data_IF_787260490238
#
_entry.id   IF_787260490238
#
_cell.length_a   1.000
_cell.length_b   1.000
_cell.length_c   1.000
_cell.angle_alpha   90.00
_cell.angle_beta   90.00
_cell.angle_gamma   90.00
#
_symmetry.space_group_name_H-M   'P 1'
#
loop_
_entity.id
_entity.type
_entity.pdbx_description
1 polymer ?
#
# COMPACT_ATOMS: atom_id res chain seq x y z
N UNK A 1 -19.12 -23.53 -44.41
CA UNK A 1 -19.89 -22.09 -44.58
C UNK A 1 -19.74 -21.33 -43.50
N UNK A 2 -18.84 -19.88 -44.18
CA UNK A 2 -18.24 -18.99 -43.14
C UNK A 2 -18.86 -17.91 -42.69
N UNK A 3 -19.30 -17.58 -41.49
CA UNK A 3 -19.32 -16.83 -40.70
C UNK A 3 -18.48 -15.82 -40.10
N UNK A 4 -17.95 -14.86 -40.75
CA UNK A 4 -17.03 -13.60 -40.01
C UNK A 4 -18.29 -12.88 -39.00
N UNK A 5 -17.84 -12.98 -37.45
CA UNK A 5 -18.33 -11.70 -36.96
C UNK A 5 -17.49 -10.73 -36.66
N UNK A 6 -17.74 -9.47 -37.05
CA UNK A 6 -17.49 -8.28 -36.67
C UNK A 6 -16.84 -7.47 -35.19
N UNK A 7 -15.41 -7.47 -35.42
CA UNK A 7 -14.44 -6.64 -34.03
C UNK A 7 -14.82 -5.34 -34.22
N UNK A 8 -15.81 -4.72 -33.59
CA UNK A 8 -16.16 -3.04 -32.64
C UNK A 8 -15.15 -2.38 -32.07
N UNK A 9 -14.34 -2.01 -32.90
CA UNK A 9 -12.98 -1.40 -32.36
C UNK A 9 -13.42 0.29 -31.78
N UNK A 10 -13.55 0.51 -30.40
CA UNK A 10 -14.23 1.78 -30.45
C UNK A 10 -12.79 2.41 -29.52
N UNK A 11 -12.08 3.42 -30.64
CA UNK A 11 -11.09 4.28 -30.46
C UNK A 11 -11.66 5.63 -29.45
N UNK A 12 -11.29 5.41 -28.90
CA UNK A 12 -11.39 6.58 -27.35
C UNK A 12 -10.46 7.75 -27.97
N UNK A 13 -10.95 8.70 -28.80
CA UNK A 13 -9.73 10.00 -28.67
C UNK A 13 -9.58 10.81 -27.54
N UNK A 14 -8.57 10.68 -26.95
CA UNK A 14 -8.25 11.29 -25.93
C UNK A 14 -8.10 13.11 -26.92
N UNK A 15 -8.38 14.12 -27.01
CA UNK A 15 -8.55 15.48 -27.22
C UNK A 15 -7.13 15.95 -27.06
N UNK A 16 -6.41 16.80 -27.32
CA UNK A 16 -5.53 17.52 -26.67
C UNK A 16 -5.62 19.21 -26.53
N UNK A 17 -6.32 19.28 -25.31
CA UNK A 17 -6.04 20.59 -24.65
C UNK A 17 -4.92 21.50 -25.22
N UNK A 18 -5.06 22.07 -26.35
CA UNK A 18 -4.44 23.38 -26.62
C UNK A 18 -4.42 24.43 -25.72
N UNK A 19 -3.87 24.61 -25.00
CA UNK A 19 -3.70 26.24 -23.95
C UNK A 19 -3.01 27.02 -24.89
N UNK A 20 -3.59 27.83 -25.62
CA UNK A 20 -2.74 29.20 -26.19
C UNK A 20 -1.99 29.98 -25.33
N UNK A 21 -0.90 30.30 -25.71
CA UNK A 21 -0.03 31.76 -25.46
C UNK A 21 -0.55 32.62 -26.29
N UNK A 22 -1.05 33.94 -25.70
CA UNK A 22 -0.72 35.15 -26.64
C UNK A 22 -0.01 35.78 -25.33
N UNK A 23 1.27 36.43 -26.70
CA UNK A 23 1.64 37.53 -25.62
C UNK A 23 1.11 38.94 -25.61
N UNK A 24 1.46 39.85 -24.64
CA UNK A 24 0.47 41.02 -24.58
C UNK A 24 1.50 41.74 -23.45
N UNK A 25 2.41 42.10 -23.77
CA UNK A 25 3.65 42.93 -22.73
C UNK A 25 3.29 44.83 -23.41
N UNK A 26 2.87 45.05 -22.24
CA UNK A 26 1.97 46.51 -22.42
C UNK A 26 3.18 47.46 -21.19
N UNK A 27 3.91 48.16 -21.54
CA UNK A 27 4.78 48.59 -20.42
C UNK A 27 3.86 50.01 -19.61
N UNK A 28 3.35 49.62 -18.48
CA UNK A 28 2.58 50.50 -17.93
C UNK A 28 3.39 50.38 -16.24
N UNK A 29 4.46 51.41 -16.39
CA UNK A 29 4.69 52.23 -14.87
C UNK A 29 3.62 52.16 -14.00
N UNK A 30 3.90 51.09 -13.48
CA UNK A 30 3.63 51.21 -11.97
C UNK A 30 4.78 50.61 -10.97
N UNK A 31 5.55 51.76 -10.75
CA UNK A 31 6.55 51.41 -9.50
C UNK A 31 5.89 52.25 -8.14
N UNK A 32 5.13 51.17 -8.06
CA UNK A 32 4.49 50.97 -6.73
C UNK A 32 5.92 50.96 -5.99
N UNK A 33 6.67 51.77 -5.51
CA UNK A 33 7.89 52.12 -4.59
C UNK A 33 7.53 50.79 -3.39
N UNK A 34 7.82 49.78 -3.64
CA UNK A 34 8.14 48.76 -2.17
C UNK A 34 9.38 49.07 -1.14
N UNK A 35 8.26 49.99 -0.31
CA UNK A 35 8.74 50.68 0.80
C UNK A 35 9.67 49.49 1.36
N UNK A 36 10.53 48.81 1.63
CA UNK A 36 10.99 47.69 1.94
C UNK A 36 11.12 47.95 3.82
N UNK A 37 10.54 47.74 4.42
CA UNK A 37 10.53 47.60 5.80
C UNK A 37 12.04 47.61 6.25
N UNK A 38 12.55 48.64 6.76
CA UNK A 38 14.11 48.88 7.11
C UNK A 38 13.98 47.65 7.94
N UNK A 39 14.96 46.79 8.01
CA UNK A 39 15.26 45.46 8.89
C UNK A 39 16.31 46.65 9.79
N UNK A 40 15.14 46.43 10.88
CA UNK A 40 16.13 47.06 11.85
C UNK A 40 17.44 46.22 12.50
N UNK A 41 18.20 45.97 11.96
CA UNK A 41 19.35 44.91 12.40
C UNK A 41 19.90 45.08 14.00
N UNK A 42 19.11 45.27 14.89
CA UNK A 42 19.06 44.66 16.40
C UNK A 42 19.14 43.21 16.03
N UNK A 43 21.15 43.31 17.07
CA UNK A 43 21.45 41.93 17.15
C UNK A 43 20.62 40.95 17.90
N UNK A 44 20.56 40.28 17.64
CA UNK A 44 20.16 39.06 18.68
C UNK A 44 21.15 38.71 19.64
N UNK A 45 20.14 38.99 21.01
CA UNK A 45 20.75 39.05 21.81
C UNK A 45 21.42 37.54 22.59
N UNK A 46 22.05 36.90 23.37
CA UNK A 46 22.66 36.07 24.16
C UNK A 46 21.56 35.56 24.51
N UNK A 47 20.86 35.88 25.63
CA UNK A 47 19.41 36.06 26.11
C UNK A 47 18.68 35.31 25.43
N UNK A 48 17.92 35.75 24.77
CA UNK A 48 16.83 35.75 23.17
C UNK A 48 17.48 34.29 22.53
N UNK A 49 18.64 33.76 22.33
CA UNK A 49 19.12 32.40 21.85
C UNK A 49 18.87 31.33 23.25
N UNK A 50 19.41 31.75 24.33
CA UNK A 50 18.42 30.74 25.04
C UNK A 50 16.96 30.63 25.12
N UNK A 51 16.49 31.64 25.51
CA UNK A 51 15.22 31.70 25.51
C UNK A 51 14.53 31.04 24.58
N UNK A 52 14.91 30.82 23.53
CA UNK A 52 14.67 30.29 22.10
C UNK A 52 14.95 28.77 22.36
N UNK A 53 16.16 28.38 22.65
CA UNK A 53 16.41 26.97 22.84
C UNK A 53 15.67 26.17 24.09
N UNK A 54 15.41 26.88 25.15
CA UNK A 54 14.44 26.43 26.55
C UNK A 54 12.66 26.14 25.83
N UNK A 55 12.58 27.59 25.37
CA UNK A 55 11.37 27.47 24.35
C UNK A 55 11.27 26.03 23.14
N UNK A 56 11.92 26.05 22.19
CA UNK A 56 12.15 24.76 21.20
C UNK A 56 12.33 23.42 22.45
N UNK A 57 13.20 23.19 23.26
CA UNK A 57 13.12 22.08 24.43
C UNK A 57 11.70 21.51 24.82
N UNK A 58 11.16 22.73 25.61
CA UNK A 58 9.62 22.28 25.88
C UNK A 58 8.67 21.96 24.78
N UNK A 59 8.63 22.39 23.68
CA UNK A 59 7.94 22.03 22.20
C UNK A 59 8.44 20.41 21.93
N UNK A 60 9.63 20.63 21.61
CA UNK A 60 10.12 18.90 21.50
C UNK A 60 9.43 17.70 22.11
N UNK A 61 9.47 17.57 23.47
CA UNK A 61 9.27 17.03 24.38
C UNK A 61 7.84 16.60 24.32
N UNK A 62 6.59 17.44 23.61
CA UNK A 62 5.11 17.16 23.36
C UNK A 62 5.22 16.60 21.77
N UNK A 63 5.88 17.27 20.98
CA UNK A 63 6.05 17.07 19.64
C UNK A 63 6.49 15.27 19.41
N UNK A 64 7.14 14.91 20.00
CA UNK A 64 8.04 13.60 19.68
C UNK A 64 6.81 12.36 20.44
N UNK A 65 6.22 12.59 21.04
CA UNK A 65 5.80 11.17 21.31
C UNK A 65 4.01 10.92 20.24
N UNK A 66 3.74 12.31 19.97
CA UNK A 66 2.74 12.61 18.70
C UNK A 66 2.69 11.93 17.67
N UNK A 67 4.32 12.34 17.50
CA UNK A 67 4.66 12.02 15.87
C UNK A 67 4.96 10.52 15.82
N UNK A 68 5.37 9.75 17.12
CA UNK A 68 5.52 8.67 17.34
C UNK A 68 4.53 8.03 17.36
N UNK A 69 3.18 8.30 17.59
CA UNK A 69 1.37 7.60 17.60
C UNK A 69 1.05 7.83 16.22
N UNK A 70 1.07 8.98 15.32
CA UNK A 70 1.24 8.64 13.99
C UNK A 70 1.82 8.08 12.92
N UNK A 71 2.90 7.96 13.12
CA UNK A 71 3.64 6.60 12.38
C UNK A 71 3.13 5.42 12.66
N UNK A 72 3.23 5.11 13.70
CA UNK A 72 2.20 3.69 14.44
C UNK A 72 0.94 3.72 13.32
N UNK A 73 0.06 4.75 13.26
CA UNK A 73 -1.03 4.29 12.92
C UNK A 73 -0.88 4.26 11.45
N UNK A 74 0.31 5.15 10.63
CA UNK A 74 0.16 5.04 8.68
C UNK A 74 0.70 3.78 9.00
N UNK A 75 1.86 3.45 9.51
CA UNK A 75 2.77 1.74 9.60
C UNK A 75 1.60 0.47 9.13
N UNK A 76 0.75 0.67 10.35
CA UNK A 76 -0.39 -0.28 10.09
C UNK A 76 -1.14 -0.27 9.56
N UNK A 77 -1.87 1.04 8.73
CA UNK A 77 -3.16 1.28 7.93
C UNK A 77 -2.31 0.87 6.61
N UNK A 78 -0.85 0.71 6.52
CA UNK A 78 -0.38 -0.04 4.71
C UNK A 78 -0.06 -1.34 5.31
N UNK A 79 0.50 -1.73 6.22
CA UNK A 79 0.56 -3.19 6.37
C UNK A 79 -0.80 -3.90 6.49
N UNK A 80 -1.61 -3.64 6.75
CA UNK A 80 -3.03 -4.12 6.39
C UNK A 80 -3.58 -4.15 4.98
N UNK A 81 -3.15 -2.72 5.04
CA UNK A 81 -3.87 -2.54 3.17
C UNK A 81 -3.27 -3.36 2.17
N UNK A 82 -1.88 -3.17 2.37
CA UNK A 82 -1.12 -4.83 2.03
C UNK A 82 -1.61 -6.21 1.86
N UNK A 83 -2.05 -6.60 2.89
CA UNK A 83 -2.69 -7.88 3.52
C UNK A 83 -3.85 -7.85 2.57
N UNK A 84 -4.91 -7.03 2.65
CA UNK A 84 -6.16 -7.17 1.87
C UNK A 84 -6.00 -6.89 0.59
N UNK A 85 -5.14 -6.29 0.11
CA UNK A 85 -4.75 -5.72 -1.76
C UNK A 85 -4.11 -7.78 -2.00
N UNK A 86 -3.28 -8.54 -1.07
CA UNK A 86 -2.90 -9.86 -1.42
C UNK A 86 -4.78 -10.94 -0.90
N UNK A 87 -5.00 -10.72 -0.11
CA UNK A 87 -6.51 -11.61 -0.06
C UNK A 87 -7.40 -11.39 -1.26
N UNK A 88 -7.50 -9.80 -1.75
CA UNK A 88 -8.15 -9.50 -3.04
C UNK A 88 -7.56 -10.85 -4.33
N UNK A 89 -5.98 -10.01 -4.38
CA UNK A 89 -5.46 -10.44 -5.55
C UNK A 89 -5.91 -12.32 -5.33
N UNK A 90 -5.50 -12.89 -4.33
CA UNK A 90 -5.63 -14.20 -4.44
C UNK A 90 -7.14 -14.22 -5.26
N UNK A 91 -8.26 -13.92 -4.22
CA UNK A 91 -9.31 -14.17 -4.48
C UNK A 91 -9.51 -13.88 -6.07
N UNK A 92 -9.78 -12.63 -6.97
CA UNK A 92 -9.36 -12.55 -7.65
C UNK A 92 -9.05 -13.16 -8.87
N UNK A 93 -7.67 -13.66 -8.76
CA UNK A 93 -6.88 -14.49 -9.99
C UNK A 93 -7.76 -15.77 -9.79
N UNK A 94 -8.00 -16.23 -8.63
CA UNK A 94 -9.12 -17.50 -8.52
C UNK A 94 -10.39 -17.57 -9.44
N UNK A 95 -10.81 -16.53 -9.48
CA UNK A 95 -12.53 -16.50 -10.36
C UNK A 95 -11.90 -16.08 -11.58
N UNK A 96 -11.13 -15.44 -12.30
CA UNK A 96 -10.40 -15.28 -13.19
C UNK A 96 -9.83 -16.52 -14.20
N UNK A 97 -9.17 -17.24 -13.06
CA UNK A 97 -8.43 -18.32 -13.99
C UNK A 97 -9.16 -20.16 -13.40
N UNK A 98 -10.34 -19.86 -13.07
CA UNK A 98 -11.00 -20.74 -12.76
C UNK A 98 -9.90 -22.23 -12.09
N UNK A 99 -8.99 -21.64 -10.72
CA UNK A 99 -8.52 -22.48 -9.76
C UNK A 99 -7.95 -22.10 -8.68
N UNK A 100 -7.50 -23.08 -7.98
CA UNK A 100 -7.49 -22.67 -6.53
C UNK A 100 -6.26 -21.55 -6.60
N UNK A 101 -6.29 -20.67 -5.62
CA UNK A 101 -5.01 -19.86 -4.93
C UNK A 101 -5.13 -19.52 -3.62
N UNK A 102 -4.34 -19.50 -2.88
CA UNK A 102 -4.01 -19.53 -1.31
C UNK A 102 -3.06 -18.20 -1.29
N UNK A 103 -3.78 -17.55 0.59
CA UNK A 103 -2.55 -16.65 0.86
C UNK A 103 -2.35 -17.68 2.20
N UNK A 104 -0.76 -18.12 2.22
CA UNK A 104 -0.31 -18.45 3.12
C UNK A 104 0.51 -17.07 4.09
N UNK A 105 0.66 -17.83 5.79
CA UNK A 105 0.46 -16.55 6.97
C UNK A 105 1.18 -17.23 7.53
N UNK A 106 2.22 -16.52 8.40
CA UNK A 106 3.31 -16.89 9.25
C UNK A 106 3.59 -16.10 10.31
N UNK A 107 2.34 -16.28 12.03
CA UNK A 107 3.16 -14.70 12.56
C UNK A 107 4.18 -15.08 13.95
N UNK A 108 4.98 -16.10 13.70
CA UNK A 108 6.16 -16.45 14.34
C UNK A 108 7.57 -15.62 13.55
N UNK A 109 6.77 -16.04 11.87
CA UNK A 109 8.33 -15.31 11.21
C UNK A 109 7.93 -14.08 10.52
N UNK A 110 6.30 -13.62 10.83
CA UNK A 110 6.08 -12.01 10.82
C UNK A 110 5.50 -11.59 8.89
N UNK A 111 5.49 -12.75 8.53
CA UNK A 111 5.64 -12.24 6.53
C UNK A 111 4.31 -13.49 6.21
N UNK A 112 3.73 -13.08 5.53
CA UNK A 112 2.31 -13.53 4.12
C UNK A 112 2.76 -13.63 2.74
N UNK A 113 2.76 -14.79 1.88
CA UNK A 113 2.71 -14.90 0.77
C UNK A 113 1.46 -15.36 -0.03
N UNK A 114 1.49 -14.97 -1.08
CA UNK A 114 0.11 -15.26 -2.36
C UNK A 114 0.93 -16.72 -3.10
N UNK A 115 -0.36 -17.39 -3.54
CA UNK A 115 0.59 -18.73 -3.98
C UNK A 115 -0.70 -19.45 -4.84
N UNK A 116 -0.17 -20.00 -5.75
CA UNK A 116 -0.88 -20.94 -6.40
C UNK A 116 -0.77 -22.25 -6.25
N UNK A 117 -2.34 -22.64 -5.92
CA UNK A 117 -2.44 -23.67 -5.29
C UNK A 117 -1.77 -24.81 -5.62
N UNK A 118 -1.82 -25.06 -6.79
CA UNK A 118 -1.19 -26.13 -7.81
C UNK A 118 -0.01 -26.28 -7.43
N UNK A 119 1.17 -25.53 -7.44
CA UNK A 119 2.25 -25.74 -7.17
C UNK A 119 3.21 -25.48 -5.88
N UNK A 120 2.09 -25.36 -4.39
CA UNK A 120 2.86 -25.15 -3.34
C UNK A 120 3.88 -26.02 -2.70
N UNK A 121 3.87 -27.26 -3.50
CA UNK A 121 4.78 -28.31 -2.80
C UNK A 121 5.92 -28.19 -4.08
N UNK A 122 5.69 -28.01 -5.09
CA UNK A 122 7.03 -27.54 -5.92
C UNK A 122 7.72 -26.65 -6.25
N UNK A 123 9.11 -27.43 -5.93
CA UNK A 123 10.12 -26.21 -5.59
C UNK A 123 10.52 -25.35 -6.64
N UNK A 124 10.34 -25.96 -8.13
CA UNK A 124 10.45 -25.70 -9.03
C UNK A 124 9.81 -24.17 -9.03
N UNK A 125 10.44 -23.24 -10.56
CA UNK A 125 9.59 -21.95 -10.89
C UNK A 125 8.93 -22.29 -12.09
N UNK A 126 7.80 -21.91 -12.71
CA UNK A 126 7.32 -22.24 -13.77
C UNK A 126 6.57 -20.62 -13.72
N UNK A 127 7.86 -20.12 -14.76
CA UNK A 127 7.62 -18.48 -15.49
C UNK A 127 6.85 -18.56 -16.53
N UNK A 128 6.45 -19.84 -17.42
CA UNK A 128 5.84 -19.50 -18.57
C UNK A 128 4.67 -19.81 -17.88
N UNK A 129 4.11 -20.22 -16.46
CA UNK A 129 2.65 -20.02 -16.24
C UNK A 129 1.65 -18.63 -16.08
N UNK A 130 0.45 -19.06 -16.30
CA UNK A 130 0.21 -17.43 -15.92
C UNK A 130 -0.54 -17.83 -14.68
N UNK A 131 -0.96 -16.66 -13.48
CA UNK A 131 0.34 -16.17 -13.69
C UNK A 131 1.76 -17.15 -13.40
N UNK A 132 2.75 -16.13 -14.01
CA UNK A 132 4.28 -16.78 -13.59
C UNK A 132 4.27 -17.12 -11.98
N UNK A 133 4.79 -18.26 -11.92
CA UNK A 133 5.46 -18.42 -10.37
C UNK A 133 6.92 -19.12 -10.27
N UNK A 134 7.12 -18.26 -8.83
CA UNK A 134 8.59 -18.66 -8.65
C UNK A 134 8.26 -20.64 -7.82
N UNK A 135 9.51 -20.88 -7.06
CA UNK A 135 9.40 -22.16 -6.07
C UNK A 135 8.26 -22.10 -5.32
N UNK A 136 7.89 -22.88 -5.18
CA UNK A 136 6.79 -23.30 -4.16
C UNK A 136 5.40 -22.45 -4.22
N UNK A 137 5.18 -22.26 -5.67
CA UNK A 137 3.77 -21.28 -6.04
C UNK A 137 3.90 -20.11 -5.93
N UNK A 138 4.68 -19.66 -5.25
CA UNK A 138 4.90 -18.10 -5.17
C UNK A 138 4.47 -17.05 -6.29
N UNK A 139 3.09 -16.82 -6.49
CA UNK A 139 2.97 -15.68 -7.27
C UNK A 139 3.64 -14.53 -7.80
N UNK A 140 3.36 -13.91 -9.37
CA UNK A 140 3.89 -12.51 -9.45
C UNK A 140 2.96 -11.55 -8.82
N UNK A 141 3.18 -10.61 -8.25
CA UNK A 141 2.31 -9.19 -8.35
C UNK A 141 2.23 -8.36 -9.51
N UNK A 142 0.92 -7.89 -9.80
CA UNK A 142 0.95 -7.16 -11.30
C UNK A 142 1.65 -5.96 -11.12
N UNK A 143 1.48 -5.48 -9.51
CA UNK A 143 1.58 -3.66 -9.81
C UNK A 143 2.87 -3.48 -9.16
N UNK A 144 3.62 -4.37 -8.95
CA UNK A 144 5.03 -4.44 -8.07
C UNK A 144 6.30 -4.86 -8.85
N UNK A 145 5.80 -5.70 -9.92
CA UNK A 145 6.05 -6.88 -10.90
C UNK A 145 7.81 -8.04 -9.98
N UNK A 146 7.24 -7.57 -8.56
CA UNK A 146 7.86 -8.69 -7.45
C UNK A 146 6.84 -9.65 -7.41
N UNK A 147 8.08 -11.09 -6.67
CA UNK A 147 6.79 -11.97 -6.08
C UNK A 147 6.43 -11.75 -4.44
N UNK A 148 4.95 -12.19 -5.04
CA UNK A 148 3.54 -11.61 -3.69
C UNK A 148 4.80 -12.49 -2.55
N UNK A 149 5.24 -11.63 -1.89
CA UNK A 149 6.20 -12.47 -0.61
C UNK A 149 6.43 -11.14 0.47
N UNK A 150 5.53 -11.04 1.28
CA UNK A 150 5.88 -9.52 2.04
C UNK A 150 6.79 -10.18 3.52
N UNK A 151 7.73 -9.96 3.96
CA UNK A 151 8.12 -10.32 5.30
C UNK A 151 7.88 -8.52 5.88
N UNK A 152 7.23 -8.34 7.23
CA UNK A 152 7.08 -6.91 7.91
C UNK A 152 8.27 -6.99 8.42
N UNK A 153 9.19 -7.84 9.00
CA UNK A 153 10.72 -7.43 9.76
C UNK A 153 11.60 -6.94 8.60
N UNK A 154 11.08 -7.37 7.42
CA UNK A 154 12.96 -6.96 6.28
C UNK A 154 12.07 -5.33 5.63
N UNK A 155 11.02 -5.04 5.86
CA UNK A 155 9.97 -3.94 5.02
C UNK A 155 10.22 -2.55 6.07
N UNK A 156 11.48 -1.46 5.47
CA UNK A 156 11.07 -0.17 5.96
C UNK A 156 9.92 0.24 6.11
N UNK A 157 8.74 0.17 5.25
CA UNK A 157 7.69 0.80 5.86
C UNK A 157 6.55 0.34 6.78
N UNK A 158 6.52 -1.20 6.97
CA UNK A 158 6.14 -1.95 8.40
C UNK A 158 6.97 -1.93 9.33
N UNK A 159 8.34 -1.38 9.86
CA UNK A 159 9.08 -1.52 10.61
C UNK A 159 8.39 -1.69 11.93
N UNK A 160 8.01 -2.30 13.09
CA UNK A 160 7.67 -2.54 14.38
C UNK A 160 6.21 -3.09 14.13
N UNK A 161 5.47 -3.51 12.59
CA UNK A 161 4.34 -4.37 12.90
C UNK A 161 4.58 -5.43 12.70
N UNK A 162 4.11 -6.31 13.79
CA UNK A 162 3.96 -7.36 14.17
C UNK A 162 2.45 -8.35 13.66
N UNK A 163 2.42 -9.68 12.93
CA UNK A 163 1.63 -10.43 12.86
C UNK A 163 1.00 -11.00 14.30
N UNK A 164 0.19 -10.76 15.32
CA UNK A 164 0.10 -11.72 16.33
C UNK A 164 -1.19 -12.57 15.91
N UNK A 165 -1.97 -12.96 14.74
CA UNK A 165 -2.81 -14.20 14.46
C UNK A 165 -2.46 -14.22 12.75
N UNK A 166 -2.21 -15.57 12.84
CA UNK A 166 -2.21 -15.86 11.05
C UNK A 166 -3.04 -16.81 11.02
N UNK A 167 -3.53 -17.23 9.47
CA UNK A 167 -4.05 -17.82 8.99
C UNK A 167 -3.97 -18.93 7.77
N UNK A 168 -4.02 -19.29 7.53
CA UNK A 168 -3.61 -19.96 5.78
C UNK A 168 -5.34 -20.28 4.83
N UNK A 169 -5.27 -19.51 4.34
CA UNK A 169 -6.64 -19.12 3.61
C UNK A 169 -6.23 -19.72 1.31
N UNK A 170 -7.47 -20.60 1.58
CA UNK A 170 -7.47 -20.60 0.12
C UNK A 170 -8.74 -20.56 -1.05
N UNK A 171 -8.82 -19.51 -1.86
CA UNK A 171 -9.86 -19.33 -2.29
C UNK A 171 -10.01 -20.35 -3.44
N UNK A 172 -11.44 -20.22 -3.54
CA UNK A 172 -12.00 -21.39 -4.55
C UNK A 172 -12.69 -20.76 -5.66
N UNK A 173 -12.98 -20.98 -7.05
CA UNK A 173 -13.68 -20.31 -8.30
C UNK A 173 -15.02 -20.04 -7.86
N UNK A 174 -15.63 -20.74 -7.28
CA UNK A 174 -17.15 -20.47 -7.09
C UNK A 174 -16.84 -19.38 -5.96
N UNK A 175 -16.32 -18.26 -4.98
CA UNK A 175 -16.00 -17.30 -4.31
C UNK A 175 -15.93 -17.89 -3.03
N UNK A 176 -15.87 -19.32 -2.07
CA UNK A 176 -15.60 -19.30 -0.91
C UNK A 176 -14.37 -19.66 -0.70
N UNK A 177 -13.70 -19.61 0.07
CA UNK A 177 -12.23 -19.25 0.83
C UNK A 177 -11.47 -20.00 1.81
N UNK A 178 -12.45 -21.15 2.43
CA UNK A 178 -12.18 -22.22 3.08
C UNK A 178 -13.66 -23.22 3.63
N UNK A 179 -13.42 -23.42 4.51
CA UNK A 179 -14.41 -24.69 5.12
C UNK A 179 -15.21 -23.48 6.72
N UNK A 180 -14.08 -22.37 6.88
CA UNK A 180 -14.34 -21.77 8.00
C UNK A 180 -13.84 -20.51 8.10
N UNK A 181 -14.43 -19.55 9.00
CA UNK A 181 -13.96 -18.11 8.76
C UNK A 181 -12.23 -18.06 9.29
N UNK A 182 -11.67 -17.39 8.94
CA UNK A 182 -10.81 -16.81 9.22
C UNK A 182 -10.19 -14.95 9.73
N UNK A 183 -9.16 -14.89 10.72
CA UNK A 183 -8.93 -13.74 11.07
C UNK A 183 -7.72 -13.54 10.66
N UNK A 184 -6.70 -12.73 10.59
CA UNK A 184 -5.71 -12.07 10.48
C UNK A 184 -5.86 -10.78 11.53
N UNK A 185 -4.50 -10.70 12.16
CA UNK A 185 -4.35 -9.92 13.41
C UNK A 185 -3.37 -9.02 13.09
N UNK A 186 -2.78 -7.94 12.59
CA UNK A 186 -1.56 -7.27 12.81
C UNK A 186 -1.76 -5.98 14.09
N UNK A 187 -0.37 -5.87 14.70
CA UNK A 187 -0.46 -5.25 16.01
C UNK A 187 0.93 -3.87 15.58
N UNK A 188 1.28 -2.55 15.86
CA UNK A 188 1.94 -1.54 15.85
C UNK A 188 1.89 -1.15 17.42
N UNK A 189 2.78 -1.17 18.07
CA UNK A 189 2.90 -0.70 19.60
C UNK A 189 1.49 -0.83 20.18
N UNK A 190 0.48 -0.12 20.26
CA UNK A 190 -0.64 -0.38 21.19
C UNK A 190 -1.83 -0.47 20.16
N UNK A 191 -1.44 -0.74 19.18
CA UNK A 191 -2.59 -0.68 18.11
C UNK A 191 -2.44 -2.23 17.36
N UNK A 192 -3.65 -2.28 17.30
CA UNK A 192 -4.15 -3.59 16.31
C UNK A 192 -5.36 -3.43 15.15
N UNK A 193 -5.39 -3.83 14.18
CA UNK A 193 -6.28 -4.22 13.34
C UNK A 193 -6.60 -5.67 12.87
N UNK A 194 -8.09 -6.27 12.89
CA UNK A 194 -7.88 -7.19 12.58
C UNK A 194 -8.67 -7.13 11.27
N UNK A 195 -8.37 -8.24 10.59
CA UNK A 195 -8.75 -8.58 8.78
C UNK A 195 -9.74 -10.15 9.00
N UNK A 196 -10.71 -9.87 8.59
CA UNK A 196 -11.46 -11.08 8.98
C UNK A 196 -12.17 -11.93 7.13
N UNK A 197 -11.59 -13.07 7.25
CA UNK A 197 -12.41 -13.49 5.71
C UNK A 197 -13.43 -14.60 6.35
N UNK A 198 -14.56 -14.10 5.79
CA UNK A 198 -15.62 -15.29 5.59
C UNK A 198 -15.26 -16.24 4.98
N UNK A 199 -15.32 -17.48 5.38
CA UNK A 199 -15.28 -18.66 4.86
C UNK A 199 -16.14 -19.36 3.47
N UNK A 200 -17.20 -18.73 3.98
CA UNK A 200 -18.79 -19.13 3.13
C UNK A 200 -18.65 -18.18 1.67
N UNK A 201 -18.29 -16.90 1.81
CA UNK A 201 -18.76 -16.00 0.72
C UNK A 201 -17.12 -15.53 0.08
N UNK A 202 -15.97 -15.58 0.87
CA UNK A 202 -14.81 -14.96 0.56
C UNK A 202 -14.68 -14.29 1.03
N UNK A 203 -15.62 -13.02 1.95
CA UNK A 203 -15.79 -11.59 2.04
C UNK A 203 -14.43 -11.08 2.93
N UNK A 204 -14.05 -10.37 2.75
CA UNK A 204 -12.92 -9.53 3.40
C UNK A 204 -13.94 -8.37 3.93
N UNK A 205 -13.49 -8.09 5.48
CA UNK A 205 -13.79 -6.78 6.47
C UNK A 205 -12.96 -6.93 7.15
N UNK A 206 -12.57 -5.53 7.39
CA UNK A 206 -11.90 -4.95 8.16
C UNK A 206 -12.49 -4.48 9.71
N UNK A 207 -12.20 -4.59 10.56
CA UNK A 207 -12.22 -4.21 12.35
C UNK A 207 -10.90 -3.62 12.55
#
# INVERSE_FOLDING_TARGET
>A
MRSAGALSIFHSEISPSRRRHPEGIGPQDASCIFKRPAINNRGLTFIDMMIASLLLGLFSMIAVPQFQSALTHTRLNEASTELITALQYAADTTVTLQRPFALFSDAAGNWFKVVDYRYRNDPASHHDSNPPVAGYGVVLNPADKKWYFKDFDESDDAERVQMTAAANICFYPDGHSSESDHAFVLSCGDQQRTIRVNGATGRITVE
#
